data_IF_730115522642
#
_entry.id   IF_730115522642
#
_cell.length_a   1.000
_cell.length_b   1.000
_cell.length_c   1.000
_cell.angle_alpha   90.00
_cell.angle_beta   90.00
_cell.angle_gamma   90.00
#
_symmetry.space_group_name_H-M   'P 1'
#
loop_
_entity.id
_entity.type
_entity.pdbx_description
1 polymer ?
#
# COMPACT_ATOMS: atom_id res chain seq x y z
N UNK A 1 -5.06 -16.18 10.10
CA UNK A 1 -2.94 -16.12 10.36
C UNK A 1 -2.82 -14.94 10.51
N UNK A 2 -1.82 -14.39 11.10
CA UNK A 2 -1.64 -12.74 11.67
C UNK A 2 -0.66 -11.99 10.28
N UNK A 3 -1.76 -11.16 9.53
CA UNK A 3 -1.55 -10.17 8.77
C UNK A 3 -2.31 -9.17 8.67
N UNK A 4 -2.02 -7.94 7.85
CA UNK A 4 -3.58 -7.04 7.62
C UNK A 4 -4.61 -8.38 6.68
N UNK A 5 -5.94 -7.54 6.65
CA UNK A 5 -6.39 -7.91 6.02
C UNK A 5 -6.21 -8.40 4.17
N UNK A 6 -6.70 -9.48 3.47
CA UNK A 6 -6.53 -9.39 2.47
C UNK A 6 -7.67 -9.03 1.50
N UNK A 7 -8.52 -8.26 1.99
CA UNK A 7 -9.69 -7.41 1.46
C UNK A 7 -8.82 -6.59 0.26
N UNK A 8 -9.54 -6.40 -1.04
CA UNK A 8 -9.20 -5.21 -1.70
C UNK A 8 -7.55 -5.65 -2.06
N UNK A 9 -6.73 -6.55 -1.76
CA UNK A 9 -5.52 -6.20 -1.30
C UNK A 9 -4.71 -7.00 -3.33
N UNK A 10 -3.97 -5.96 -3.54
CA UNK A 10 -3.97 -6.33 -5.08
C UNK A 10 -2.90 -7.12 -5.43
N UNK A 11 -3.47 -8.15 -6.68
CA UNK A 11 -3.18 -9.71 -6.90
C UNK A 11 -1.44 -10.05 -7.09
N UNK A 12 -1.10 -8.68 -7.19
CA UNK A 12 0.23 -8.59 -7.16
C UNK A 12 1.41 -8.92 -5.36
N UNK A 13 0.75 -8.75 -4.51
CA UNK A 13 1.19 -9.19 -3.74
C UNK A 13 0.76 -9.94 -2.93
N UNK A 14 -0.41 -10.61 -3.11
CA UNK A 14 -0.35 -12.25 -3.25
C UNK A 14 0.25 -13.43 -4.13
N UNK A 15 0.76 -12.72 -5.42
CA UNK A 15 1.72 -13.71 -5.59
C UNK A 15 2.87 -13.35 -4.75
N UNK A 16 3.34 -12.23 -5.18
CA UNK A 16 4.51 -12.46 -3.97
C UNK A 16 4.58 -13.06 -2.58
N UNK A 17 3.78 -13.15 -1.80
CA UNK A 17 4.00 -13.58 -0.30
C UNK A 17 3.73 -15.09 -1.07
N UNK A 18 3.08 -15.32 -2.13
CA UNK A 18 2.98 -16.91 -2.31
C UNK A 18 4.73 -17.94 -2.89
N UNK A 19 5.02 -16.86 -3.36
CA UNK A 19 6.54 -16.65 -3.27
C UNK A 19 7.42 -16.37 -2.37
N UNK A 20 7.11 -16.83 -1.36
CA UNK A 20 8.06 -16.34 -0.16
C UNK A 20 8.64 -14.61 0.00
N UNK A 21 7.47 -14.03 -0.50
CA UNK A 21 8.68 -12.67 -0.47
C UNK A 21 9.86 -12.49 -1.09
N UNK A 22 10.10 -12.99 -2.31
CA UNK A 22 11.23 -13.43 -3.25
C UNK A 22 11.51 -11.81 -3.53
N UNK A 23 12.77 -11.39 -3.15
CA UNK A 23 13.24 -10.18 -3.86
C UNK A 23 13.37 -10.00 -4.83
N UNK A 24 13.50 -10.79 -5.62
CA UNK A 24 13.66 -10.96 -7.39
C UNK A 24 12.65 -11.06 -8.05
N UNK A 25 11.20 -11.16 -7.46
CA UNK A 25 9.79 -11.08 -7.56
C UNK A 25 10.06 -9.17 -8.44
N UNK A 26 9.88 -8.90 -9.46
CA UNK A 26 8.66 -8.49 -10.17
C UNK A 26 7.90 -8.31 -11.09
N UNK A 27 6.37 -7.93 -10.65
CA UNK A 27 5.08 -7.98 -11.34
C UNK A 27 5.30 -7.07 -12.42
N UNK A 28 4.68 -7.59 -13.84
CA UNK A 28 4.48 -6.99 -14.67
C UNK A 28 2.75 -6.41 -14.24
N UNK A 29 3.11 -4.99 -14.24
CA UNK A 29 2.26 -3.84 -13.48
C UNK A 29 0.93 -3.93 -14.89
N UNK A 30 0.89 -5.13 -15.85
CA UNK A 30 -0.04 -4.32 -16.89
C UNK A 30 -1.49 -4.13 -16.36
N UNK A 31 -1.76 -2.79 -16.41
CA UNK A 31 -2.72 -2.16 -15.69
C UNK A 31 -2.46 -1.34 -14.15
N UNK A 32 -1.80 -0.57 -14.73
CA UNK A 32 -0.58 0.11 -13.27
C UNK A 32 -1.93 0.82 -12.50
N UNK A 33 -3.06 1.75 -13.50
CA UNK A 33 -4.04 2.16 -13.06
C UNK A 33 -4.64 1.20 -12.09
N UNK A 34 -4.87 0.45 -12.12
CA UNK A 34 -5.68 -0.73 -11.74
C UNK A 34 -5.36 -1.31 -10.16
N UNK A 35 -3.44 -1.21 -10.28
CA UNK A 35 -3.23 -1.35 -9.33
C UNK A 35 -2.88 -0.50 -8.25
N UNK A 36 -3.23 1.13 -8.79
CA UNK A 36 -2.98 2.01 -7.87
C UNK A 36 -4.24 1.96 -7.04
N UNK A 37 -5.35 1.37 -8.45
CA UNK A 37 -6.31 1.93 -7.08
C UNK A 37 -6.77 0.66 -6.18
N UNK A 38 -6.47 -0.56 -6.76
CA UNK A 38 -6.06 -1.57 -5.26
C UNK A 38 -5.42 -1.49 -4.44
N UNK A 39 -4.33 -0.58 -4.70
CA UNK A 39 -3.67 -0.64 -3.62
C UNK A 39 -4.20 0.59 -2.60
N UNK A 40 -4.73 1.73 -3.20
CA UNK A 40 -5.61 2.46 -2.31
C UNK A 40 -6.60 2.22 -1.72
N UNK A 41 -7.72 1.26 -2.20
CA UNK A 41 -8.71 0.52 -1.83
C UNK A 41 -8.29 -0.44 -0.39
N UNK A 42 -7.13 -0.85 -0.45
CA UNK A 42 -6.63 -1.75 0.33
C UNK A 42 -5.93 -1.00 1.66
N UNK A 43 -5.11 0.28 1.66
CA UNK A 43 -4.74 1.04 2.46
C UNK A 43 -6.17 1.63 3.17
N UNK A 44 -7.27 2.15 2.27
CA UNK A 44 -8.17 2.22 3.21
C UNK A 44 -8.50 0.99 4.20
N UNK A 45 -8.49 -0.32 3.59
CA UNK A 45 -9.40 -0.89 4.92
C UNK A 45 -8.71 -1.09 5.62
N UNK A 46 -7.34 -1.88 5.63
CA UNK A 46 -6.68 -2.13 6.50
C UNK A 46 -6.37 -0.76 7.68
N UNK A 47 -6.17 0.39 7.14
CA UNK A 47 -6.03 1.56 8.22
C UNK A 47 -7.23 1.38 9.48
N UNK A 48 -7.37 2.24 10.64
CA UNK A 48 -8.06 2.05 11.23
C UNK A 48 -9.72 3.10 11.38
N UNK A 49 -10.67 2.80 11.45
CA UNK A 49 -11.72 3.20 11.50
C UNK A 49 -11.82 4.90 11.56
N UNK A 50 -11.09 5.35 12.22
CA UNK A 50 -10.92 6.96 12.97
C UNK A 50 -9.99 7.77 11.87
N UNK A 51 -9.35 6.96 11.18
CA UNK A 51 -8.91 7.37 10.26
C UNK A 51 -9.63 7.59 9.16
N UNK A 52 -10.03 9.15 8.74
CA UNK A 52 -11.66 9.36 8.02
C UNK A 52 -11.45 8.28 6.66
N UNK A 53 -12.16 7.68 6.45
CA UNK A 53 -11.94 6.63 4.42
C UNK A 53 -12.68 7.34 4.11
N UNK A 54 -13.02 8.53 4.46
CA UNK A 54 -14.17 9.04 3.10
C UNK A 54 -13.53 9.78 2.09
N UNK A 55 -11.84 9.89 2.05
CA UNK A 55 -10.77 10.37 0.67
C UNK A 55 -10.90 9.15 0.11
N UNK A 56 -10.98 9.12 -1.25
CA UNK A 56 -10.08 8.28 -2.22
C UNK A 56 -8.70 8.53 -2.25
N UNK A 57 -7.90 7.89 -1.19
CA UNK A 57 -6.69 8.09 -1.55
C UNK A 57 -5.89 7.57 -0.23
N UNK A 58 -4.74 8.04 -0.30
CA UNK A 58 -3.72 7.52 0.74
C UNK A 58 -3.24 9.18 1.52
N UNK A 59 -4.24 9.77 1.33
CA UNK A 59 -4.52 11.30 2.49
C UNK A 59 -5.55 10.73 3.29
N UNK A 60 -5.31 10.31 4.18
CA UNK A 60 -6.16 9.55 5.20
C UNK A 60 -5.88 10.80 6.70
N UNK A 61 -7.18 11.14 7.50
CA UNK A 61 -7.47 11.64 8.41
C UNK A 61 -5.88 11.63 9.13
N UNK A 62 -5.13 11.92 9.72
CA UNK A 62 -3.75 12.01 10.67
C UNK A 62 -4.58 12.49 12.27
N UNK A 63 -3.99 12.34 13.04
CA UNK A 63 -4.98 12.08 14.32
C UNK A 63 -4.17 10.78 15.61
N UNK A 64 -4.96 11.28 17.17
CA UNK A 64 -3.80 10.07 17.84
C UNK A 64 -4.66 9.29 18.08
N UNK A 65 -5.13 8.52 17.41
CA UNK A 65 -6.18 6.98 17.26
C UNK A 65 -5.09 5.83 17.36
N UNK A 66 -5.87 4.87 17.84
CA UNK A 66 -5.37 3.62 17.90
C UNK A 66 -4.90 2.97 16.16
N UNK A 67 -3.30 2.48 16.53
CA UNK A 67 -3.00 1.68 15.35
C UNK A 67 -2.79 0.25 15.62
N UNK A 68 -3.17 -0.21 16.35
CA UNK A 68 -3.04 -1.60 16.89
C UNK A 68 -3.40 -2.61 15.73
N UNK A 69 -4.74 -2.12 15.02
CA UNK A 69 -4.91 -3.19 13.73
C UNK A 69 -3.76 -3.44 12.83
N UNK A 70 -2.94 -2.23 12.72
CA UNK A 70 -1.88 -2.38 11.48
C UNK A 70 -0.81 -2.82 12.37
N UNK A 71 -0.60 -3.70 13.61
CA UNK A 71 0.40 -3.76 14.52
C UNK A 71 0.07 -5.71 14.32
N UNK A 72 0.49 -5.98 13.56
CA UNK A 72 0.62 -7.65 13.21
C UNK A 72 1.89 -8.38 13.39
N UNK A 73 1.92 -8.65 14.94
CA UNK A 73 3.34 -9.70 15.32
C UNK A 73 3.13 -10.55 14.38
N UNK A 74 4.25 -10.98 13.22
CA UNK A 74 4.55 -11.59 12.18
C UNK A 74 5.14 -11.11 11.22
N UNK A 75 4.71 -11.45 10.02
CA UNK A 75 5.19 -11.71 8.63
C UNK A 75 4.47 -10.50 7.78
N UNK A 76 5.22 -9.02 8.43
CA UNK A 76 5.12 -8.10 7.20
C UNK A 76 4.21 -7.48 6.83
N UNK A 77 3.41 -6.47 7.69
CA UNK A 77 1.56 -6.43 7.27
C UNK A 77 2.03 -5.01 6.56
N UNK A 78 2.68 -4.23 6.72
CA UNK A 78 3.31 -2.75 6.60
C UNK A 78 3.98 -2.73 5.41
N UNK A 79 5.13 -3.66 6.14
CA UNK A 79 5.97 -3.58 4.88
C UNK A 79 5.37 -4.22 3.61
N UNK A 80 4.35 -4.54 3.29
CA UNK A 80 4.01 -5.27 1.82
C UNK A 80 3.93 -3.96 1.17
N UNK A 81 3.01 -2.84 1.75
CA UNK A 81 2.56 -1.53 1.41
C UNK A 81 4.28 -0.61 0.89
N UNK A 82 4.85 -1.42 1.53
CA UNK A 82 6.50 -0.07 1.13
C UNK A 82 6.59 -1.16 -0.18
N UNK A 83 6.86 -2.27 -0.30
CA UNK A 83 7.14 -3.41 -1.75
C UNK A 83 5.81 -2.51 -2.83
N UNK A 84 4.51 -2.45 -2.57
CA UNK A 84 3.94 -1.77 -3.45
C UNK A 84 4.44 -0.26 -4.12
N UNK A 85 4.76 0.86 -2.95
CA UNK A 85 5.37 1.66 -3.14
C UNK A 85 6.54 1.66 -4.04
N UNK A 86 7.32 0.59 -3.73
CA UNK A 86 8.60 0.38 -4.62
C UNK A 86 7.91 -0.32 -5.58
N UNK A 87 7.13 -1.18 -6.56
CA UNK A 87 6.89 -0.98 -7.51
C UNK A 87 6.46 0.12 -8.15
N UNK A 88 5.40 0.56 -7.63
CA UNK A 88 4.97 1.83 -8.35
C UNK A 88 5.99 2.77 -8.82
N UNK A 89 6.85 3.15 -8.38
CA UNK A 89 8.29 3.91 -8.26
C UNK A 89 9.14 3.07 -9.73
N UNK A 90 8.94 2.01 -9.59
CA UNK A 90 9.69 1.16 -10.76
C UNK A 90 9.19 1.19 -11.69
N UNK A 91 7.57 1.28 -11.81
CA UNK A 91 6.83 1.40 -13.01
C UNK A 91 6.45 2.54 -14.31
N UNK A 92 7.19 4.03 -13.14
CA UNK A 92 7.62 4.96 -13.90
C UNK A 92 8.09 4.86 -15.16
N UNK A 93 9.23 4.28 -15.40
CA UNK A 93 10.28 3.74 -16.40
C UNK A 93 9.49 3.07 -17.11
N UNK A 94 8.07 2.83 -17.51
CA UNK A 94 7.49 1.76 -18.45
C UNK A 94 6.73 2.22 -18.76
N UNK A 95 5.60 3.41 -18.02
CA UNK A 95 4.64 3.92 -18.66
C UNK A 95 4.60 4.83 -18.24
N UNK A 96 3.36 5.49 -19.23
CA UNK A 96 4.16 7.26 -19.72
C UNK A 96 3.27 7.82 -18.56
N UNK A 97 3.80 8.61 -17.68
CA UNK A 97 3.32 8.95 -16.32
C UNK A 97 2.36 10.31 -17.11
N UNK A 98 0.97 10.35 -16.30
CA UNK A 98 -0.22 11.00 -16.43
C UNK A 98 0.58 12.60 -15.06
N UNK A 99 0.16 13.52 -15.80
CA UNK A 99 0.29 15.02 -14.16
C UNK A 99 -0.51 14.53 -13.28
N UNK A 100 0.09 14.39 -12.35
CA UNK A 100 0.47 14.49 -10.85
C UNK A 100 0.69 12.91 -9.88
N UNK A 101 1.20 11.78 -11.02
CA UNK A 101 1.15 10.24 -10.73
C UNK A 101 2.41 10.69 -9.33
N UNK A 102 3.54 10.92 -9.75
CA UNK A 102 4.86 11.17 -8.76
C UNK A 102 4.24 12.24 -7.64
N UNK A 103 3.09 13.08 -7.68
CA UNK A 103 3.16 13.87 -6.42
C UNK A 103 1.80 12.33 -5.59
N UNK A 104 0.69 11.92 -6.57
CA UNK A 104 0.05 10.94 -5.86
C UNK A 104 1.02 10.35 -5.02
N UNK A 105 2.04 9.38 -5.61
CA UNK A 105 3.10 8.73 -5.21
C UNK A 105 3.84 9.10 -3.44
N UNK A 106 4.51 10.30 -3.86
CA UNK A 106 4.64 11.10 -2.58
C UNK A 106 3.92 10.87 -1.26
N UNK A 107 2.57 11.22 -1.90
CA UNK A 107 1.24 11.60 -0.89
C UNK A 107 1.22 10.07 -0.06
N UNK A 108 1.44 8.85 -0.85
CA UNK A 108 1.32 7.62 -0.71
C UNK A 108 2.43 7.21 0.08
N UNK A 109 3.74 7.75 -0.16
CA UNK A 109 4.90 7.51 0.96
C UNK A 109 4.91 7.99 2.16
N UNK A 110 4.69 9.76 1.93
CA UNK A 110 4.33 10.07 3.35
C UNK A 110 3.39 9.36 4.42
N UNK A 111 2.15 8.82 4.14
CA UNK A 111 1.13 8.27 4.89
C UNK A 111 1.61 7.02 5.27
N UNK A 112 1.88 6.58 4.51
CA UNK A 112 2.56 5.11 4.90
C UNK A 112 3.40 5.07 5.91
N UNK A 113 4.81 6.12 5.61
CA UNK A 113 5.90 6.81 6.41
C UNK A 113 4.97 6.73 8.07
N UNK A 114 4.34 7.67 7.84
CA UNK A 114 3.43 8.03 9.43
C UNK A 114 2.87 6.90 9.84
N UNK A 115 2.17 6.42 9.03
CA UNK A 115 1.59 4.94 9.88
C UNK A 115 2.44 4.28 10.45
N UNK A 116 3.66 3.98 10.01
CA UNK A 116 4.83 3.21 10.40
C UNK A 116 5.32 3.96 11.92
N UNK A 117 5.70 4.61 12.03
CA UNK A 117 5.69 5.62 13.09
C UNK A 117 4.93 5.40 14.39
N UNK A 118 3.51 4.97 14.03
CA UNK A 118 2.61 5.16 14.42
C UNK A 118 2.65 3.13 15.60
N UNK A 119 3.24 2.53 14.68
CA UNK A 119 2.81 1.18 15.34
C UNK A 119 3.89 0.57 16.09
#
# INVERSE_FOLDING_TARGET
>A
GYGLSSDARPEYVDAWIQRARSLTYKPKLEGFDQFRLDMKNWWRVVNPEWRDRSSVGFALGRGDGNFSCLYCPGTNGLVSFVKCLQWWWDAFERVDEAEGDRKEWRAAVDDVAWAFEQV
#
